data_IF_608497999144
#
_entry.id   IF_608497999144
#
_cell.length_a   1.000
_cell.length_b   1.000
_cell.length_c   1.000
_cell.angle_alpha   90.00
_cell.angle_beta   90.00
_cell.angle_gamma   90.00
#
_symmetry.space_group_name_H-M   'P 1'
#
loop_
_entity.id
_entity.type
_entity.pdbx_description
1 polymer ?
#
# COMPACT_ATOMS: atom_id res chain seq x y z
N UNK A 1 12.49 6.82 -8.96
CA UNK A 1 11.45 6.79 -7.35
C UNK A 1 10.49 8.35 -7.48
N UNK A 2 11.16 9.44 -7.60
CA UNK A 2 10.09 10.83 -7.42
C UNK A 2 9.23 10.62 -8.08
N UNK A 3 9.47 10.18 -10.26
CA UNK A 3 8.23 10.26 -10.91
C UNK A 3 7.60 9.22 -10.95
N UNK A 4 7.52 8.21 -9.82
CA UNK A 4 6.91 6.77 -9.53
C UNK A 4 5.67 7.23 -8.38
N UNK A 5 6.30 8.07 -7.59
CA UNK A 5 5.39 9.01 -6.60
C UNK A 5 4.46 9.66 -6.85
N UNK A 6 4.79 11.03 -7.95
CA UNK A 6 3.70 11.57 -8.98
C UNK A 6 2.64 10.65 -9.46
N UNK A 7 3.26 9.64 -10.11
CA UNK A 7 1.89 8.63 -10.27
C UNK A 7 1.34 7.54 -10.13
N UNK A 8 1.48 8.79 -8.32
CA UNK A 8 0.31 7.58 -7.91
C UNK A 8 0.22 6.03 -7.30
N UNK A 9 2.08 5.39 -8.01
CA UNK A 9 2.09 3.77 -8.03
C UNK A 9 2.99 3.49 -6.74
N UNK A 10 2.41 3.72 -5.46
CA UNK A 10 2.89 3.65 -4.45
C UNK A 10 3.54 1.86 -3.31
N UNK A 11 2.08 1.07 -4.50
CA UNK A 11 2.41 -0.29 -4.30
C UNK A 11 4.06 -0.69 -4.71
N UNK A 12 4.44 -0.31 -5.78
CA UNK A 12 5.13 -0.96 -6.98
C UNK A 12 6.60 -0.06 -5.92
N UNK A 13 6.55 1.22 -6.04
CA UNK A 13 7.43 1.94 -4.88
C UNK A 13 7.89 1.04 -3.69
N UNK A 14 6.71 0.84 -2.92
CA UNK A 14 6.80 -0.34 -1.54
C UNK A 14 7.19 -1.98 -1.71
N UNK A 15 7.04 -2.47 -2.88
CA UNK A 15 7.66 -3.80 -3.61
C UNK A 15 9.01 -3.52 -3.63
N UNK A 16 9.30 -2.51 -4.84
CA UNK A 16 10.61 -2.18 -4.54
C UNK A 16 11.41 -2.17 -3.84
N UNK A 17 10.96 -0.51 -2.69
CA UNK A 17 11.65 -0.55 -1.54
C UNK A 17 12.35 -1.68 -0.59
N UNK A 18 11.25 -2.32 -0.16
CA UNK A 18 11.48 -3.94 0.63
C UNK A 18 11.93 -4.93 -0.54
N UNK A 19 12.79 -4.84 -1.40
CA UNK A 19 13.53 -5.64 -2.18
C UNK A 19 14.65 -5.32 -2.73
N UNK A 20 14.68 -3.74 -2.34
CA UNK A 20 16.00 -3.37 -2.73
C UNK A 20 17.02 -2.60 -1.32
N UNK A 21 16.33 -2.29 -0.36
CA UNK A 21 16.95 -1.23 0.80
C UNK A 21 18.07 -1.89 1.42
N UNK A 22 17.78 -3.56 1.60
CA UNK A 22 18.69 -4.24 2.33
C UNK A 22 20.25 -4.54 1.54
N UNK A 23 20.52 -4.89 0.26
CA UNK A 23 21.74 -4.26 -0.49
C UNK A 23 22.02 -3.14 -0.48
N UNK A 24 21.02 -2.32 -0.89
CA UNK A 24 21.80 -0.68 -1.25
C UNK A 24 21.99 0.00 0.59
N UNK A 25 21.34 -0.49 1.65
CA UNK A 25 21.45 0.02 2.52
C UNK A 25 23.71 -0.60 3.15
N UNK A 26 23.68 -1.94 2.55
CA UNK A 26 24.90 -2.44 2.90
C UNK A 26 26.24 -1.76 2.24
N UNK A 27 25.57 -1.11 1.00
CA UNK A 27 26.52 -0.68 -0.20
C UNK A 27 26.99 1.16 0.35
N UNK A 28 26.95 1.39 1.69
CA UNK A 28 27.00 2.54 1.93
C UNK A 28 28.21 2.40 2.25
N UNK A 29 28.81 1.22 3.04
CA UNK A 29 29.82 0.58 3.20
C UNK A 29 31.24 1.32 2.03
N UNK A 30 30.66 1.05 1.21
CA UNK A 30 31.69 1.07 0.04
C UNK A 30 31.70 2.74 -0.67
N UNK A 31 32.77 3.60 -0.27
CA UNK A 31 33.19 4.86 -0.75
C UNK A 31 32.33 5.20 -1.97
N UNK A 32 33.20 4.37 -3.04
CA UNK A 32 33.14 5.03 -4.35
C UNK A 32 31.51 4.59 -5.08
N UNK A 33 30.38 3.86 -3.91
CA UNK A 33 29.16 3.77 -3.94
C UNK A 33 27.99 4.86 -3.19
N UNK A 34 28.31 5.45 -2.44
CA UNK A 34 27.80 6.08 -1.09
C UNK A 34 27.43 7.07 -2.08
N UNK A 35 28.26 8.05 -2.57
CA UNK A 35 27.73 9.18 -3.06
C UNK A 35 26.26 8.70 -4.30
N UNK A 36 26.03 7.89 -4.69
CA UNK A 36 25.04 7.31 -6.11
C UNK A 36 24.08 7.06 -4.88
N UNK A 37 24.22 5.77 -3.84
CA UNK A 37 23.25 5.13 -3.44
C UNK A 37 22.86 5.79 -2.12
N UNK A 38 23.36 6.75 -1.43
CA UNK A 38 23.26 6.93 0.03
C UNK A 38 22.11 7.63 -0.34
N UNK A 39 21.62 9.05 -1.18
CA UNK A 39 20.22 9.37 -1.30
C UNK A 39 19.34 8.97 -1.49
N UNK A 40 19.49 7.95 -2.38
CA UNK A 40 18.18 6.72 -2.47
C UNK A 40 17.94 6.09 -1.12
N UNK A 41 18.68 5.45 -0.87
CA UNK A 41 18.19 4.37 1.18
C UNK A 41 17.62 5.55 1.76
N UNK A 42 18.80 6.88 2.14
CA UNK A 42 17.53 8.07 3.19
C UNK A 42 16.47 8.11 2.17
N UNK A 43 15.94 8.70 0.76
CA UNK A 43 14.77 8.54 0.85
C UNK A 43 13.99 7.23 0.74
N UNK A 44 14.38 6.12 1.00
CA UNK A 44 13.50 5.11 0.99
C UNK A 44 13.23 4.86 2.32
N UNK A 45 14.06 4.66 3.00
CA UNK A 45 13.64 4.71 4.66
C UNK A 45 12.99 6.24 5.03
N UNK A 46 13.50 7.39 4.37
CA UNK A 46 12.17 8.42 4.92
C UNK A 46 10.91 8.10 4.49
N UNK A 47 10.73 7.34 2.93
CA UNK A 47 9.31 7.32 2.88
C UNK A 47 8.41 5.71 2.96
N UNK A 48 9.18 5.06 4.09
CA UNK A 48 8.27 3.65 4.92
C UNK A 48 8.06 4.55 5.99
N UNK A 49 7.24 5.70 6.38
CA UNK A 49 6.72 6.13 7.63
C UNK A 49 5.52 5.05 8.18
N UNK A 50 4.46 4.51 6.66
CA UNK A 50 3.98 3.75 6.50
C UNK A 50 3.62 2.44 7.38
N UNK A 51 4.90 1.97 7.58
CA UNK A 51 5.17 0.83 7.50
C UNK A 51 6.72 0.19 7.64
N UNK A 52 7.19 -0.23 9.16
CA UNK A 52 8.52 -0.64 9.49
C UNK A 52 9.00 -1.62 8.80
N UNK A 53 8.16 -2.74 7.64
CA UNK A 53 8.82 -3.48 6.92
C UNK A 53 10.57 -3.09 6.82
N UNK A 54 10.37 -1.86 5.69
CA UNK A 54 11.98 -1.98 5.13
C UNK A 54 12.93 -1.24 6.35
N UNK A 55 12.20 -0.65 7.49
CA UNK A 55 13.05 0.00 8.44
C UNK A 55 13.58 -1.41 9.36
N UNK A 56 12.76 -2.55 9.72
CA UNK A 56 13.13 -3.72 10.36
C UNK A 56 14.32 -4.69 9.72
N UNK A 57 14.14 -4.80 8.19
CA UNK A 57 14.84 -4.96 7.45
C UNK A 57 16.93 -4.61 7.52
N UNK A 58 16.78 -3.43 7.75
CA UNK A 58 18.24 -3.08 7.44
C UNK A 58 18.57 -2.64 8.96
N UNK A 59 17.78 -2.86 10.02
CA UNK A 59 17.96 -3.43 12.23
C UNK A 59 19.80 -3.97 12.06
N UNK A 60 19.28 -5.20 11.57
CA UNK A 60 20.76 -6.47 11.56
C UNK A 60 21.91 -5.43 11.13
N UNK A 61 22.08 -4.64 10.25
CA UNK A 61 23.31 -4.24 9.59
C UNK A 61 23.71 -3.01 10.16
N UNK A 62 22.05 -1.95 10.82
CA UNK A 62 22.77 -0.55 10.97
C UNK A 62 23.88 -0.12 11.96
N UNK A 63 24.33 -1.38 12.93
CA UNK A 63 25.26 -1.12 13.80
C UNK A 63 27.05 -1.34 12.76
N UNK A 64 26.50 -1.94 11.87
CA UNK A 64 27.74 -2.57 11.38
C UNK A 64 28.64 -1.30 10.64
N UNK A 65 27.41 -0.87 9.81
CA UNK A 65 27.14 0.33 8.31
C UNK A 65 27.81 1.66 9.47
N UNK A 66 27.28 1.88 10.84
CA UNK A 66 27.56 2.76 11.56
C UNK A 66 28.84 2.84 11.93
N UNK A 67 28.81 1.81 12.62
CA UNK A 67 30.69 1.54 13.11
C UNK A 67 31.47 1.57 12.08
N UNK A 68 31.67 1.50 10.57
CA UNK A 68 32.49 1.40 9.70
C UNK A 68 32.02 2.91 9.48
N UNK A 69 31.00 3.70 8.97
CA UNK A 69 31.13 5.15 8.14
C UNK A 69 32.09 5.95 9.43
N UNK A 70 31.52 6.04 10.80
CA UNK A 70 32.60 6.13 12.13
C UNK A 70 34.00 6.13 11.95
N UNK A 71 34.67 4.63 11.55
CA UNK A 71 35.62 4.32 11.94
C UNK A 71 36.90 4.94 10.66
N UNK A 72 36.10 5.54 9.27
CA UNK A 72 36.67 6.01 7.85
C UNK A 72 36.79 7.08 7.93
N UNK A 73 35.70 8.22 8.95
CA UNK A 73 36.44 9.77 9.39
C UNK A 73 36.32 10.41 7.81
N UNK A 74 36.10 9.85 6.55
CA UNK A 74 35.60 11.04 5.48
C UNK A 74 34.41 11.91 5.28
N UNK A 75 34.89 12.84 4.55
CA UNK A 75 33.98 13.90 4.83
C UNK A 75 32.02 13.55 4.31
N UNK A 76 32.35 11.76 3.66
CA UNK A 76 31.30 11.63 3.26
C UNK A 76 30.31 10.42 4.34
N UNK A 77 31.40 9.86 4.38
CA UNK A 77 31.01 8.82 6.04
C UNK A 77 30.38 9.46 7.11
N UNK A 78 31.34 10.75 7.68
CA UNK A 78 30.70 11.37 8.87
C UNK A 78 29.27 12.01 8.23
N UNK A 79 29.14 12.57 6.91
CA UNK A 79 27.79 13.18 6.34
C UNK A 79 26.54 11.79 6.93
N UNK A 80 26.98 10.67 5.92
CA UNK A 80 25.65 9.82 6.24
C UNK A 80 25.55 9.13 6.97
N UNK A 81 26.59 9.12 7.84
CA UNK A 81 26.45 8.88 9.60
C UNK A 81 25.46 9.30 10.25
N UNK A 82 25.57 11.03 10.03
CA UNK A 82 24.55 11.84 11.11
C UNK A 82 22.86 11.58 10.43
N UNK A 83 23.09 11.00 9.21
CA UNK A 83 22.09 11.34 7.91
C UNK A 83 21.35 9.90 8.43
N UNK A 84 21.83 8.78 8.55
CA UNK A 84 21.40 7.43 8.85
C UNK A 84 21.03 7.16 10.33
N UNK A 85 21.74 7.54 11.12
CA UNK A 85 21.58 8.17 12.96
C UNK A 85 20.30 8.61 12.65
N UNK A 86 19.95 10.05 12.04
CA UNK A 86 18.46 10.74 12.25
C UNK A 86 17.91 10.39 11.49
N UNK A 87 17.60 9.46 10.41
CA UNK A 87 16.63 8.84 10.08
C UNK A 87 16.23 7.26 11.31
N UNK A 88 16.95 6.85 11.52
CA UNK A 88 16.86 5.46 12.88
C UNK A 88 15.89 5.98 13.43
N UNK A 89 16.47 7.18 14.02
CA UNK A 89 16.05 7.83 15.52
C UNK A 89 14.23 8.14 15.20
N UNK A 90 14.32 9.23 13.95
CA UNK A 90 12.89 9.26 13.43
C UNK A 90 11.96 8.05 13.50
N UNK A 91 12.61 7.14 12.92
CA UNK A 91 11.93 5.84 12.73
C UNK A 91 11.54 5.20 13.93
N UNK A 92 12.48 4.70 15.15
CA UNK A 92 12.10 4.36 16.02
C UNK A 92 10.99 5.33 17.14
N UNK A 93 10.95 6.28 16.90
CA UNK A 93 10.01 7.24 17.46
C UNK A 93 8.92 7.35 16.78
N UNK A 94 8.72 7.13 15.59
CA UNK A 94 7.73 7.45 14.78
C UNK A 94 6.62 5.53 15.22
N UNK A 95 7.40 4.69 14.81
CA UNK A 95 7.11 3.35 15.64
C UNK A 95 7.20 2.75 16.85
N UNK A 96 6.58 3.57 17.69
CA UNK A 96 6.91 3.34 19.17
C UNK A 96 6.04 2.11 19.45
N UNK A 97 5.24 1.54 18.77
CA UNK A 97 4.80 0.47 19.39
C UNK A 97 5.96 -0.93 19.50
N UNK A 98 6.84 -0.66 19.12
CA UNK A 98 8.07 -1.66 18.42
C UNK A 98 9.27 -1.10 19.46
N UNK A 99 9.02 -0.18 20.47
CA UNK A 99 10.08 0.18 21.36
C UNK A 99 10.92 -0.75 21.90
N UNK A 100 10.53 -2.42 22.09
CA UNK A 100 11.10 -2.76 23.04
C UNK A 100 12.03 -3.41 21.67
N UNK A 101 11.76 -3.53 20.56
CA UNK A 101 12.48 -4.30 19.77
C UNK A 101 13.98 -3.31 19.63
N UNK A 102 14.00 -2.29 19.39
CA UNK A 102 15.00 -0.74 19.42
C UNK A 102 15.41 -0.85 20.84
N UNK A 103 15.42 -1.05 21.74
CA UNK A 103 16.43 -1.16 22.50
C UNK A 103 17.65 -1.09 22.32
N UNK A 104 18.01 -1.96 22.00
CA UNK A 104 19.34 -2.70 21.91
C UNK A 104 20.21 -2.08 20.38
N UNK A 105 19.20 -1.54 19.45
CA UNK A 105 19.53 -0.59 18.40
C UNK A 105 19.80 1.25 18.98
N UNK A 106 19.04 1.71 19.83
CA UNK A 106 18.86 2.82 20.52
C UNK A 106 20.70 2.97 21.09
N UNK A 107 20.81 2.12 22.30
CA UNK A 107 21.89 1.76 22.57
C UNK A 107 23.29 2.08 22.04
N UNK A 108 22.96 1.26 20.97
CA UNK A 108 24.22 1.16 19.61
C UNK A 108 24.77 2.85 19.09
N UNK A 109 23.13 3.23 18.76
CA UNK A 109 23.37 4.35 17.75
C UNK A 109 23.70 5.83 19.37
N UNK A 110 23.18 5.66 20.71
CA UNK A 110 23.48 6.69 21.25
C UNK A 110 25.26 7.60 21.19
N UNK A 111 26.04 7.20 21.05
CA UNK A 111 27.45 7.46 20.82
C UNK A 111 27.51 8.72 19.84
N UNK A 112 26.65 8.35 18.85
CA UNK A 112 26.91 8.94 17.28
C UNK A 112 25.48 9.82 17.48
N UNK A 113 25.03 9.97 18.47
CA UNK A 113 23.63 11.30 18.75
C UNK A 113 24.71 12.78 18.39
N UNK A 114 24.73 13.87 17.92
CA UNK A 114 24.56 15.11 18.01
C UNK A 114 24.64 15.54 19.89
N UNK A 115 25.70 15.57 20.35
CA UNK A 115 25.52 16.80 21.87
C UNK A 115 24.70 18.07 21.23
N UNK A 116 23.73 18.52 21.97
CA UNK A 116 22.98 19.47 22.27
C UNK A 116 21.45 19.39 21.47
N UNK A 117 20.14 19.24 22.20
CA UNK A 117 18.84 19.75 21.36
C UNK A 117 18.28 19.06 20.26
N UNK A 118 18.93 17.73 19.87
CA UNK A 118 17.91 17.16 19.00
C UNK A 118 16.23 17.31 19.12
N UNK A 119 15.90 17.34 20.49
CA UNK A 119 14.48 17.67 20.11
C UNK A 119 14.15 19.00 19.77
N UNK A 120 14.91 19.81 19.08
CA UNK A 120 14.49 21.55 18.62
C UNK A 120 14.21 21.95 17.39
N UNK A 121 15.54 21.04 16.47
CA UNK A 121 15.16 20.17 14.89
C UNK A 121 14.26 19.43 14.57
N UNK A 122 13.42 19.03 15.19
CA UNK A 122 12.30 17.43 14.90
C UNK A 122 11.41 18.39 14.44
N UNK A 123 10.91 19.61 15.23
CA UNK A 123 9.39 20.22 14.21
C UNK A 123 10.18 21.37 13.29
N UNK A 124 9.95 20.82 11.73
CA UNK A 124 10.05 21.74 10.74
C UNK A 124 11.03 21.84 9.55
N UNK A 125 11.17 20.19 9.27
CA UNK A 125 11.55 20.18 7.82
C UNK A 125 10.54 19.03 7.60
N UNK A 126 9.45 18.76 7.83
CA UNK A 126 9.00 17.80 6.80
C UNK A 126 8.27 18.80 5.45
N UNK A 127 9.14 18.56 4.47
CA UNK A 127 9.10 19.24 3.35
C UNK A 127 7.22 19.01 2.90
N UNK A 128 6.75 19.00 3.39
CA UNK A 128 5.28 18.98 3.06
C UNK A 128 4.75 20.32 3.59
N UNK A 129 5.20 21.14 4.01
CA UNK A 129 4.94 22.19 4.53
C UNK A 129 4.28 22.76 2.94
N UNK A 130 2.76 22.67 2.22
CA UNK A 130 2.35 22.91 1.70
C UNK A 130 0.39 22.34 1.67
N UNK A 131 0.07 23.36 2.97
CA UNK A 131 -1.14 23.08 3.51
C UNK A 131 -2.24 22.14 3.29
N UNK A 132 -1.77 21.49 4.44
CA UNK A 132 -3.06 20.44 5.18
C UNK A 132 -2.69 20.21 6.24
N UNK A 133 -3.41 21.08 7.41
CA UNK A 133 -3.87 20.87 8.76
C UNK A 133 -4.14 19.19 9.30
N UNK A 134 -3.35 18.75 10.02
CA UNK A 134 -3.54 17.82 11.31
C UNK A 134 -4.32 16.70 10.51
N UNK A 135 -3.53 15.47 9.64
CA UNK A 135 -4.18 14.18 9.13
C UNK A 135 -3.86 13.48 10.47
N UNK A 136 -5.00 12.66 10.29
CA UNK A 136 -5.62 11.50 11.31
C UNK A 136 -4.39 10.49 10.30
N UNK A 137 -3.70 9.68 11.28
CA UNK A 137 -2.19 8.35 11.44
C UNK A 137 -2.84 7.55 9.93
N UNK A 138 -4.00 7.15 10.07
CA UNK A 138 -4.91 5.96 9.08
C UNK A 138 -4.46 6.41 7.73
N UNK A 139 -3.73 7.34 7.13
CA UNK A 139 -3.52 7.60 5.80
C UNK A 139 -2.12 7.52 4.33
N UNK A 140 -0.93 7.04 5.56
CA UNK A 140 0.21 6.76 4.72
C UNK A 140 0.48 5.39 3.91
N UNK A 141 -0.70 4.97 3.74
CA UNK A 141 -0.35 3.49 2.66
C UNK A 141 -0.89 3.77 1.36
N UNK A 142 -0.97 4.81 1.26
CA UNK A 142 -0.90 5.12 -0.34
C UNK A 142 -2.96 4.30 -1.00
N UNK A 143 -3.12 3.70 0.11
CA UNK A 143 -4.71 3.07 -0.30
C UNK A 143 -6.02 3.97 0.25
N UNK A 144 -6.91 3.96 -0.08
CA UNK A 144 -8.25 4.32 0.09
C UNK A 144 -9.17 3.11 0.48
N UNK A 145 -9.39 3.63 2.15
CA UNK A 145 -10.32 2.93 2.69
C UNK A 145 -12.10 2.94 2.56
N UNK A 146 -12.88 1.91 3.16
CA UNK A 146 -14.20 2.34 2.68
C UNK A 146 -14.78 2.76 4.05
N UNK A 147 -15.67 3.76 3.76
CA UNK A 147 -16.70 4.22 4.94
C UNK A 147 -17.63 2.77 5.59
N UNK A 148 -17.64 2.42 6.25
CA UNK A 148 -18.78 1.77 7.17
C UNK A 148 -20.26 2.84 7.34
N UNK A 149 -20.97 2.10 6.61
CA UNK A 149 -22.20 2.75 6.53
C UNK A 149 -23.47 2.44 6.90
N UNK A 150 -23.22 1.74 8.06
CA UNK A 150 -23.55 1.00 9.19
C UNK A 150 -23.66 -0.64 9.02
N UNK A 151 -22.94 -0.69 10.01
CA UNK A 151 -22.99 -2.67 9.80
C UNK A 151 -22.48 -3.31 8.73
N UNK A 152 -22.01 -2.16 7.70
CA UNK A 152 -21.38 -3.10 6.37
C UNK A 152 -20.14 -3.03 6.47
N UNK A 153 -19.47 -3.27 6.95
CA UNK A 153 -18.09 -3.83 7.35
C UNK A 153 -17.66 -5.59 6.68
N UNK A 154 -19.02 -5.97 6.39
CA UNK A 154 -18.62 -7.31 6.08
C UNK A 154 -18.71 -7.27 4.38
N UNK A 155 -19.35 -6.21 3.43
CA UNK A 155 -19.53 -5.96 2.11
C UNK A 155 -17.92 -5.21 2.08
N UNK A 156 -17.63 -4.54 2.80
CA UNK A 156 -16.45 -3.57 2.55
C UNK A 156 -14.96 -4.24 2.73
N UNK A 157 -15.14 -5.31 3.78
CA UNK A 157 -13.88 -6.26 3.63
C UNK A 157 -13.47 -6.95 2.57
N UNK A 158 -14.94 -7.54 1.84
CA UNK A 158 -14.61 -8.32 0.46
C UNK A 158 -14.55 -7.59 -0.33
N UNK A 159 -14.97 -6.43 -0.87
CA UNK A 159 -14.39 -5.18 -1.95
C UNK A 159 -13.13 -4.56 -1.88
N UNK A 160 -12.52 -4.74 -0.49
CA UNK A 160 -11.24 -4.50 -0.72
C UNK A 160 -10.37 -5.53 -0.86
N UNK A 161 -10.92 -7.20 -0.87
CA UNK A 161 -9.72 -8.34 -0.92
C UNK A 161 -9.87 -8.45 -2.49
N UNK A 162 -11.27 -8.15 -2.73
CA UNK A 162 -11.48 -8.63 -4.54
C UNK A 162 -10.51 -7.29 -5.15
N UNK A 163 -10.14 -6.12 -4.91
CA UNK A 163 -9.28 -5.01 -5.52
C UNK A 163 -8.03 -5.25 -5.42
N UNK A 164 -7.44 -5.98 -3.97
CA UNK A 164 -6.46 -6.07 -4.15
C UNK A 164 -5.74 -7.85 -4.72
N UNK A 165 -7.24 -8.72 -4.91
CA UNK A 165 -6.29 -9.68 -6.17
C UNK A 165 -6.01 -8.70 -8.00
N UNK A 166 -5.07 -8.81 -8.05
CA UNK A 166 -4.52 -7.94 -9.40
C UNK A 166 -5.18 -8.53 -10.39
N UNK A 167 -5.45 -9.76 -10.77
CA UNK A 167 -5.80 -10.21 -11.93
C UNK A 167 -7.09 -10.10 -11.85
N UNK A 168 -8.19 -10.11 -10.73
CA UNK A 168 -9.57 -9.65 -11.16
C UNK A 168 -9.85 -8.49 -11.38
N UNK A 169 -9.24 -7.25 -10.09
CA UNK A 169 -8.57 -6.00 -10.59
C UNK A 169 -9.00 -5.22 -11.71
N UNK A 170 -7.40 -6.38 -12.86
CA UNK A 170 -7.20 -5.65 -14.01
C UNK A 170 -8.38 -6.03 -14.96
N UNK A 171 -8.75 -7.07 -14.71
CA UNK A 171 -9.86 -7.45 -15.62
C UNK A 171 -11.06 -6.84 -15.50
N UNK A 172 -11.47 -6.05 -14.02
CA UNK A 172 -12.63 -5.53 -14.32
C UNK A 172 -12.05 -3.67 -14.76
N UNK A 173 -10.98 -3.56 -14.52
CA UNK A 173 -10.40 -2.21 -14.80
C UNK A 173 -10.50 -1.57 -16.18
N UNK A 174 -10.01 -3.21 -17.24
CA UNK A 174 -10.28 -3.05 -18.18
C UNK A 174 -10.96 -3.60 -19.29
N UNK A 175 -12.22 -3.94 -18.93
CA UNK A 175 -13.32 -4.44 -18.97
C UNK A 175 -14.01 -3.29 -19.85
N UNK A 176 -14.17 -3.21 -21.46
CA UNK A 176 -14.95 -2.64 -22.18
C UNK A 176 -16.28 -2.51 -23.09
N UNK A 177 -16.70 -4.04 -22.33
CA UNK A 177 -17.72 -4.49 -23.13
C UNK A 177 -18.81 -4.20 -22.36
N UNK A 178 -20.49 -4.26 -22.95
CA UNK A 178 -21.94 -3.74 -22.63
C UNK A 178 -21.79 -4.14 -21.17
N UNK A 179 -21.43 -2.56 -20.30
CA UNK A 179 -21.51 -3.09 -18.99
C UNK A 179 -22.72 -2.40 -18.26
N UNK A 180 -23.18 -3.91 -17.09
CA UNK A 180 -24.00 -3.71 -16.44
C UNK A 180 -23.59 -2.73 -15.03
N UNK A 181 -24.80 -1.82 -14.40
CA UNK A 181 -24.95 -0.89 -13.92
C UNK A 181 -24.07 -1.39 -12.51
N UNK A 182 -23.88 -2.52 -12.17
CA UNK A 182 -22.95 -3.19 -11.35
C UNK A 182 -21.67 -3.39 -11.55
N UNK A 183 -21.29 -3.96 -13.04
CA UNK A 183 -19.87 -3.98 -13.42
C UNK A 183 -18.79 -2.50 -13.18
N UNK A 184 -20.37 -1.71 -13.82
CA UNK A 184 -19.63 -0.44 -14.20
C UNK A 184 -19.30 0.66 -12.40
N UNK A 185 -20.46 0.34 -11.98
CA UNK A 185 -20.63 0.58 -10.23
C UNK A 185 -18.76 0.22 -9.54
N UNK A 186 -18.49 -0.94 -9.89
CA UNK A 186 -17.29 -1.67 -9.37
C UNK A 186 -15.99 -1.25 -10.05
N UNK A 187 -16.21 -1.31 -11.30
CA UNK A 187 -15.45 -0.25 -12.47
C UNK A 187 -14.83 0.69 -11.53
N UNK A 188 -15.58 2.11 -11.50
CA UNK A 188 -15.28 2.65 -10.81
C UNK A 188 -15.09 3.06 -9.94
N UNK A 189 -15.72 2.24 -9.08
CA UNK A 189 -14.67 1.92 -7.25
C UNK A 189 -13.38 1.70 -7.51
N UNK A 190 -13.27 0.80 -8.24
CA UNK A 190 -11.12 0.24 -7.99
C UNK A 190 -10.72 1.31 -8.84
N UNK A 191 -11.02 2.07 -9.88
CA UNK A 191 -10.76 3.22 -10.33
C UNK A 191 -10.58 4.29 -9.81
N UNK A 192 -10.96 4.64 -8.49
CA UNK A 192 -11.10 5.38 -7.51
C UNK A 192 -10.23 4.97 -6.31
N UNK A 193 -10.38 3.65 -5.82
CA UNK A 193 -9.64 2.93 -5.03
C UNK A 193 -7.89 3.33 -5.52
N UNK A 194 -7.46 2.88 -7.10
CA UNK A 194 -6.48 2.83 -6.95
C UNK A 194 -6.14 4.43 -7.43
N UNK A 195 -6.75 5.34 -7.92
CA UNK A 195 -5.97 6.81 -8.22
C UNK A 195 -6.59 7.67 -7.50
N UNK A 196 -7.76 7.67 -6.68
CA UNK A 196 -7.90 8.66 -5.77
C UNK A 196 -7.00 8.94 -3.98
N UNK A 197 -6.74 10.73 -3.97
CA UNK A 197 -6.30 11.13 -2.81
C UNK A 197 -7.02 11.13 -1.67
N UNK A 198 -8.14 10.33 -2.03
CA UNK A 198 -9.47 10.29 -0.89
C UNK A 198 -9.05 9.35 0.15
N UNK A 199 -9.26 10.08 1.55
CA UNK A 199 -8.40 8.67 2.57
C UNK A 199 -9.36 7.52 2.77
N UNK A 200 -11.07 7.97 2.56
CA UNK A 200 -12.30 6.69 2.24
C UNK A 200 -13.07 7.25 1.52
N UNK A 201 -13.52 6.04 1.18
CA UNK A 201 -14.64 6.61 -0.15
C UNK A 201 -16.11 5.48 0.18
N UNK A 202 -17.47 6.00 0.22
CA UNK A 202 -18.49 5.15 0.18
C UNK A 202 -19.74 4.63 -1.11
N UNK A 203 -19.38 3.14 -0.94
CA UNK A 203 -19.56 2.35 -2.14
C UNK A 203 -21.33 2.44 -1.75
N UNK A 204 -21.99 3.39 -1.90
CA UNK A 204 -23.37 3.11 -1.82
C UNK A 204 -24.29 2.48 -2.89
N UNK A 205 -23.67 2.45 -3.97
CA UNK A 205 -24.58 2.46 -5.06
C UNK A 205 -24.03 0.38 -5.40
N UNK A 206 -22.73 0.22 -4.79
CA UNK A 206 -22.95 -1.58 -4.63
C UNK A 206 -23.63 -1.79 -3.80
N UNK A 207 -24.04 -1.07 -2.56
CA UNK A 207 -24.32 -1.81 -1.32
C UNK A 207 -26.60 -2.11 -2.22
N UNK A 208 -26.33 -1.18 -3.20
CA UNK A 208 -27.82 -1.18 -3.24
C UNK A 208 -28.12 -2.35 -4.18
N UNK A 209 -27.16 -2.55 -5.55
CA UNK A 209 -27.07 -3.19 -6.79
C UNK A 209 -26.66 -4.53 -6.45
N UNK A 210 -26.02 -5.19 -5.31
CA UNK A 210 -25.31 -6.26 -4.93
C UNK A 210 -25.66 -7.06 -3.61
N UNK A 211 -26.92 -6.28 -3.10
CA UNK A 211 -27.47 -6.94 -1.52
C UNK A 211 -28.10 -7.99 -1.87
N UNK A 212 -27.66 -9.42 -1.67
CA UNK A 212 -28.48 -10.49 -1.48
C UNK A 212 -29.83 -10.33 -1.03
N UNK A 213 -30.76 -11.20 -1.84
CA UNK A 213 -32.08 -11.35 -1.34
C UNK A 213 -32.07 -12.14 0.36
N UNK A 214 -32.77 -11.13 1.57
CA UNK A 214 -32.46 -11.49 2.49
C UNK A 214 -32.20 -10.67 3.66
N UNK A 215 -31.04 -9.97 3.01
CA UNK A 215 -29.95 -8.96 3.57
C UNK A 215 -30.70 -8.03 4.00
N UNK A 216 -30.80 -7.73 5.31
CA UNK A 216 -31.64 -6.20 5.37
C UNK A 216 -30.95 -5.05 6.24
N UNK A 217 -31.08 -3.66 5.52
CA UNK A 217 -30.62 -2.94 5.42
C UNK A 217 -29.83 -2.75 7.06
N UNK A 218 -28.84 -1.96 7.51
CA UNK A 218 -28.30 -1.85 8.87
C UNK A 218 -28.23 -2.73 9.10
N UNK A 219 -27.96 -4.30 9.11
CA UNK A 219 -27.84 -5.48 9.92
C UNK A 219 -26.72 -5.90 9.30
N UNK A 220 -25.50 -6.46 10.49
CA UNK A 220 -24.30 -7.65 9.77
C UNK A 220 -24.95 -8.64 9.32
N UNK A 221 -24.11 -9.12 8.51
CA UNK A 221 -24.10 -10.44 7.38
C UNK A 221 -22.75 -10.64 7.40
N UNK A 222 -23.12 -12.51 7.21
CA UNK A 222 -21.84 -12.83 6.63
C UNK A 222 -21.50 -12.34 5.31
N UNK A 223 -20.01 -11.81 5.60
CA UNK A 223 -18.51 -11.59 4.15
C UNK A 223 -19.16 -12.98 3.21
N UNK A 224 -18.76 -14.35 3.09
CA UNK A 224 -18.83 -15.32 2.65
C UNK A 224 -19.95 -14.90 1.61
N UNK A 225 -21.33 -15.25 2.23
CA UNK A 225 -22.34 -15.33 1.59
C UNK A 225 -22.48 -14.05 1.06
N UNK A 226 -22.00 -12.76 1.42
CA UNK A 226 -21.70 -11.43 0.14
C UNK A 226 -21.04 -12.02 -1.26
N UNK A 227 -19.81 -12.49 -0.60
CA UNK A 227 -19.32 -12.56 -1.66
C UNK A 227 -19.31 -13.61 -2.77
N UNK A 228 -20.04 -14.50 -2.24
CA UNK A 228 -20.75 -15.64 -3.43
C UNK A 228 -21.83 -15.30 -3.96
N UNK A 229 -22.45 -14.36 -3.73
CA UNK A 229 -23.76 -13.68 -4.39
C UNK A 229 -23.57 -12.73 -5.27
N UNK A 230 -21.92 -11.85 -5.09
CA UNK A 230 -21.56 -11.31 -5.95
C UNK A 230 -20.78 -11.97 -7.08
N UNK A 231 -19.91 -12.64 -6.56
CA UNK A 231 -19.91 -13.24 -7.66
C UNK A 231 -20.32 -13.94 -8.94
N UNK A 232 -21.64 -14.42 -8.29
CA UNK A 232 -23.05 -15.21 -9.10
C UNK A 232 -23.43 -14.40 -10.30
N UNK A 233 -23.66 -13.12 -9.36
CA UNK A 233 -24.25 -12.00 -10.07
C UNK A 233 -23.42 -11.03 -11.12
N UNK A 234 -22.23 -11.38 -10.74
CA UNK A 234 -21.42 -10.84 -11.71
C UNK A 234 -21.06 -11.59 -12.72
N UNK A 235 -21.43 -13.19 -12.62
CA UNK A 235 -21.02 -14.32 -13.55
C UNK A 235 -22.39 -13.98 -14.73
N UNK A 236 -23.43 -14.21 -14.37
CA UNK A 236 -24.89 -14.07 -15.14
C UNK A 236 -25.22 -13.24 -16.12
N UNK A 237 -24.80 -11.74 -15.16
CA UNK A 237 -24.53 -10.80 -15.68
C UNK A 237 -23.48 -10.91 -17.36
N UNK A 238 -22.28 -11.25 -16.78
CA UNK A 238 -21.69 -11.50 -18.49
C UNK A 238 -22.38 -12.46 -19.36
N UNK A 239 -22.64 -13.26 -18.85
CA UNK A 239 -23.43 -14.23 -19.85
C UNK A 239 -24.72 -14.13 -20.39
N UNK A 240 -24.96 -13.15 -19.89
CA UNK A 240 -26.01 -11.96 -20.52
C UNK A 240 -25.62 -11.41 -21.30
N UNK A 241 -24.96 -10.65 -20.93
CA UNK A 241 -24.68 -9.80 -22.08
C UNK A 241 -23.91 -10.55 -23.29
N UNK A 242 -23.11 -11.99 -23.11
CA UNK A 242 -22.70 -12.79 -24.13
C UNK A 242 -23.81 -13.06 -25.05
N UNK A 243 -24.47 -13.45 -24.62
CA UNK A 243 -26.04 -14.25 -25.27
C UNK A 243 -26.78 -13.37 -25.96
N UNK A 244 -26.45 -11.99 -25.79
CA UNK A 244 -27.28 -10.77 -26.78
C UNK A 244 -26.67 -10.29 -27.92
N UNK A 245 -25.26 -10.53 -27.78
CA UNK A 245 -24.52 -10.19 -29.33
C UNK A 245 -24.15 -11.33 -30.08
N UNK A 246 -24.57 -12.52 -29.79
CA UNK A 246 -24.40 -13.65 -31.33
C UNK A 246 -25.90 -13.58 -31.77
N UNK A 247 -26.71 -12.46 -31.19
CA UNK A 247 -28.18 -12.57 -32.83
C UNK A 247 -27.15 -11.62 -34.14
N UNK A 248 -26.54 -10.45 -34.04
CA UNK A 248 -25.74 -9.77 -35.14
C UNK A 248 -24.14 -10.04 -34.68
N UNK A 249 -24.05 -10.68 -36.13
CA UNK A 249 -22.76 -10.48 -36.69
C UNK A 249 -22.10 -11.77 -36.40
N UNK A 250 -21.59 -12.91 -37.04
CA UNK A 250 -20.94 -14.48 -36.79
C UNK A 250 -19.41 -13.26 -36.93
N UNK A 251 -18.83 -13.89 -35.73
CA UNK A 251 -17.24 -14.21 -35.64
C UNK A 251 -16.39 -13.75 -34.54
N UNK A 252 -16.99 -13.64 -33.28
CA UNK A 252 -15.79 -13.64 -32.16
C UNK A 252 -15.55 -14.63 -31.41
N UNK A 253 -14.46 -14.88 -30.96
CA UNK A 253 -13.52 -15.68 -30.07
C UNK A 253 -14.33 -15.49 -29.09
N UNK A 254 -14.68 -16.45 -27.97
CA UNK A 254 -15.18 -17.16 -26.76
C UNK A 254 -14.11 -15.93 -25.86
N UNK A 255 -14.47 -14.38 -25.27
CA UNK A 255 -14.37 -14.07 -23.81
C UNK A 255 -14.73 -15.21 -23.03
N UNK A 256 -14.02 -15.34 -21.97
CA UNK A 256 -14.12 -16.65 -20.93
C UNK A 256 -13.17 -15.47 -19.70
N UNK A 257 -13.81 -14.79 -19.23
CA UNK A 257 -13.72 -13.85 -17.81
C UNK A 257 -13.52 -14.55 -16.48
N UNK A 258 -14.99 -15.81 -16.54
CA UNK A 258 -15.15 -16.80 -15.23
C UNK A 258 -15.01 -18.19 -15.85
N UNK A 259 -14.58 -18.59 -17.37
CA UNK A 259 -14.70 -19.98 -17.73
C UNK A 259 -13.40 -20.74 -17.67
N UNK A 260 -12.77 -20.70 -16.75
CA UNK A 260 -11.98 -21.64 -16.11
C UNK A 260 -11.71 -21.65 -14.45
N UNK A 261 -11.98 -22.38 -13.87
CA UNK A 261 -11.87 -23.52 -13.09
C UNK A 261 -12.85 -23.78 -12.01
N UNK A 262 -12.82 -25.01 -11.61
CA UNK A 262 -13.50 -26.31 -10.44
C UNK A 262 -13.76 -25.09 -9.23
N UNK A 263 -15.03 -25.87 -8.41
CA UNK A 263 -15.52 -25.06 -7.62
C UNK A 263 -14.36 -24.64 -6.23
N UNK A 264 -14.67 -23.37 -5.93
CA UNK A 264 -13.30 -22.97 -4.75
C UNK A 264 -14.28 -23.49 -3.61
N UNK A 265 -13.29 -24.18 -3.36
CA UNK A 265 -13.54 -25.53 -2.13
C UNK A 265 -13.11 -24.30 -0.88
N UNK A 266 -13.25 -23.79 0.04
CA UNK A 266 -12.62 -23.24 1.39
C UNK A 266 -12.97 -23.98 1.80
N UNK A 267 -11.85 -25.10 1.87
CA UNK A 267 -11.58 -25.79 3.60
C UNK A 267 -11.65 -24.89 4.58
N UNK A 268 -12.28 -25.60 5.35
CA UNK A 268 -12.40 -24.60 7.00
C UNK A 268 -10.93 -25.31 7.85
#
# INVERSE_FOLDING_TARGET
MKGLVVQGHYDILFEVTIATIEPLFKLLIMPEHRKSVGPIVIYMLSQTQSNPVAFHKIIPHVTSVVKYLYKEKSESSLSYLQEIVNVCVNLMEHFSEYSNMYIGLKKELEPYLPASNYKQTVSGRSWLDGNSSLTPIYASSGKVGLNNLGNTCYMNSVLQALFMTKPFRNEILLYDKDMTPLLSKLQTLFALLQHSKRYSMSPNDILNLARPPGFLPGHQHDSSEFLGYLLDVLHEQEKTAACSNDSKTGMVRAGKFFQARKPFHFGL
#
